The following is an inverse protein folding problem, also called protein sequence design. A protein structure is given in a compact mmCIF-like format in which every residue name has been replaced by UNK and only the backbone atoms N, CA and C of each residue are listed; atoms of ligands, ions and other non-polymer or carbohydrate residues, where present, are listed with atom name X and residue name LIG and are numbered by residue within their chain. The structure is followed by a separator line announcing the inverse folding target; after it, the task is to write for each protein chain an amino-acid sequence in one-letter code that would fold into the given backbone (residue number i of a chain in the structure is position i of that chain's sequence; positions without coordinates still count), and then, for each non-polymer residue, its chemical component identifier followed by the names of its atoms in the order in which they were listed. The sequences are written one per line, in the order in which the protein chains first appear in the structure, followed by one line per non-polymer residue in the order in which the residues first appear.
data_IF_327160341225
#
_entry.id   IF_327160341225
#
_cell.length_a   1.000
_cell.length_b   1.000
_cell.length_c   1.000
_cell.angle_alpha   90.00
_cell.angle_beta   90.00
_cell.angle_gamma   90.00
#
_symmetry.space_group_name_H-M   'P 1'
#
loop_
_entity.id
_entity.type
_entity.pdbx_description
1 polymer ?
#
# COMPACT_ATOMS: atom_id res chain seq x y z
N UNK A 1 -24.38 5.35 -9.31
CA UNK A 1 -24.53 5.58 -8.02
C UNK A 1 -24.13 3.98 -7.72
N UNK A 2 -23.07 4.08 -6.82
CA UNK A 2 -22.12 2.29 -6.34
C UNK A 2 -23.28 1.68 -6.04
N UNK A 3 -23.64 0.54 -5.99
CA UNK A 3 -24.64 -0.44 -5.57
C UNK A 3 -24.15 -1.25 -4.35
N UNK A 4 -24.65 -1.51 -3.61
CA UNK A 4 -24.98 -1.99 -2.09
C UNK A 4 -23.46 -3.03 -1.88
N UNK A 5 -23.71 -3.73 -2.96
CA UNK A 5 -22.39 -4.50 -3.07
C UNK A 5 -20.86 -4.24 -2.91
N UNK A 6 -20.77 -2.68 -3.99
CA UNK A 6 -19.69 -2.20 -4.05
C UNK A 6 -19.30 -1.41 -2.72
N UNK A 7 -20.57 -0.66 -2.14
CA UNK A 7 -20.07 -0.12 -1.09
C UNK A 7 -19.85 -1.02 0.18
N UNK A 8 -19.89 -1.78 0.50
CA UNK A 8 -19.83 -3.73 1.25
C UNK A 8 -18.25 -3.76 1.02
N UNK A 9 -18.11 -3.66 -0.41
CA UNK A 9 -16.77 -4.28 -0.73
C UNK A 9 -15.58 -3.14 -0.45
N UNK A 10 -16.20 -1.50 -0.73
CA UNK A 10 -14.93 -0.89 -0.10
C UNK A 10 -14.81 -0.81 1.08
N UNK A 11 -15.95 -1.03 2.03
CA UNK A 11 -16.06 -0.60 3.58
C UNK A 11 -15.45 -1.87 3.76
N UNK A 12 -15.56 -3.06 3.24
CA UNK A 12 -14.12 -4.18 4.00
C UNK A 12 -13.15 -3.75 3.57
N UNK A 13 -12.59 -3.58 2.79
CA UNK A 13 -11.17 -2.67 2.31
C UNK A 13 -10.76 -2.16 3.00
N UNK A 14 -11.28 -0.92 3.28
CA UNK A 14 -11.23 0.20 4.32
C UNK A 14 -10.78 -0.31 5.79
N UNK A 15 -11.79 -1.22 6.10
CA UNK A 15 -11.46 -2.12 7.47
C UNK A 15 -10.45 -2.81 7.06
N UNK A 16 -9.57 -3.66 6.56
CA UNK A 16 -8.95 -4.31 5.96
C UNK A 16 -7.63 -4.08 5.74
N UNK A 17 -7.25 -2.35 5.23
CA UNK A 17 -6.04 -1.53 5.73
C UNK A 17 -6.14 -0.67 6.82
N UNK A 18 -7.03 -0.70 7.78
CA UNK A 18 -6.34 -0.33 8.97
C UNK A 18 -6.64 -1.31 9.65
N UNK A 19 -6.83 -2.25 9.39
CA UNK A 19 -6.61 -3.44 10.36
C UNK A 19 -4.93 -3.89 9.91
N UNK A 20 -4.32 -4.27 8.73
CA UNK A 20 -2.96 -3.79 8.51
C UNK A 20 -1.93 -3.32 8.94
N UNK A 21 -2.60 -1.92 9.34
CA UNK A 21 -1.96 -0.84 9.60
C UNK A 21 -1.53 -0.77 10.84
N UNK A 22 -2.75 -1.14 12.05
CA UNK A 22 -2.17 -1.49 13.53
C UNK A 22 -1.78 -2.37 13.89
N UNK A 23 -1.91 -3.85 12.81
CA UNK A 23 -1.34 -4.66 12.83
C UNK A 23 0.66 -4.02 12.89
N UNK A 24 1.03 -3.57 11.74
CA UNK A 24 2.01 -3.18 11.17
C UNK A 24 2.73 -1.84 12.64
N UNK A 25 2.04 -1.25 13.00
CA UNK A 25 2.48 -0.41 13.93
C UNK A 25 2.15 -1.03 15.56
N UNK A 26 1.84 -2.19 15.52
CA UNK A 26 2.10 -3.15 16.61
C UNK A 26 3.88 -3.71 16.34
N UNK A 27 4.05 -4.33 15.67
CA UNK A 27 4.95 -5.14 15.56
C UNK A 27 6.43 -4.11 15.25
N UNK A 28 5.86 -3.00 14.84
CA UNK A 28 6.62 -1.87 15.10
C UNK A 28 7.45 -1.49 16.01
N UNK A 29 6.37 -1.51 17.16
CA UNK A 29 6.78 -1.06 18.38
C UNK A 29 7.19 -2.30 19.32
N UNK A 30 7.45 -3.50 18.56
CA UNK A 30 8.20 -4.57 19.05
C UNK A 30 9.27 -4.35 18.56
N UNK A 31 9.83 -3.82 18.00
CA UNK A 31 11.43 -3.44 17.51
C UNK A 31 11.46 -4.62 15.97
N UNK A 32 10.34 -5.28 15.57
CA UNK A 32 10.47 -6.22 14.31
C UNK A 32 10.14 -5.52 13.23
N UNK A 33 10.10 -4.52 12.83
CA UNK A 33 9.90 -3.77 11.68
C UNK A 33 11.03 -2.57 11.77
N UNK A 34 11.77 -2.92 10.92
CA UNK A 34 13.17 -1.96 10.79
C UNK A 34 13.00 -0.86 9.95
N UNK A 35 13.70 0.51 10.32
CA UNK A 35 13.30 1.71 9.77
C UNK A 35 12.48 2.40 10.14
N UNK A 36 11.34 3.51 9.14
CA UNK A 36 10.44 4.07 9.62
C UNK A 36 9.27 3.47 9.20
N UNK A 37 8.14 3.72 9.80
CA UNK A 37 7.01 3.44 9.68
C UNK A 37 6.35 4.35 9.51
N UNK A 38 5.20 4.53 8.22
CA UNK A 38 4.23 5.70 8.08
C UNK A 38 2.67 5.28 7.71
N UNK A 39 1.98 5.11 8.74
CA UNK A 39 0.80 4.52 8.53
C UNK A 39 -0.25 5.06 7.78
N UNK A 40 -0.94 4.59 7.20
CA UNK A 40 -2.48 4.91 6.66
C UNK A 40 -3.72 5.15 7.07
N UNK A 41 -3.48 4.93 8.27
CA UNK A 41 -4.74 5.48 9.49
C UNK A 41 -5.35 6.22 9.33
N UNK A 42 -6.38 6.36 8.65
CA UNK A 42 -7.66 7.92 9.08
C UNK A 42 -7.17 8.28 7.19
N UNK A 43 -6.61 7.87 6.75
CA UNK A 43 -6.88 7.76 4.66
C UNK A 43 -7.15 6.58 4.41
N UNK A 44 -7.72 5.67 4.67
CA UNK A 44 -8.18 4.28 3.98
C UNK A 44 -8.86 4.77 2.85
N UNK A 45 -10.02 5.82 3.34
CA UNK A 45 -11.21 6.25 1.91
C UNK A 45 -10.19 6.66 0.48
N UNK A 46 -9.23 7.21 1.26
CA UNK A 46 -8.79 7.72 -0.06
C UNK A 46 -7.87 6.93 -1.11
N UNK A 47 -7.35 5.64 -0.76
CA UNK A 47 -6.81 4.99 -1.54
C UNK A 47 -8.10 3.63 -2.11
N UNK A 48 -9.02 3.51 -1.52
CA UNK A 48 -10.32 2.64 -1.29
C UNK A 48 -11.05 3.62 -2.94
N UNK A 49 -11.16 4.64 -2.60
CA UNK A 49 -12.07 5.42 -3.95
C UNK A 49 -10.96 5.73 -5.30
N UNK A 50 -10.16 6.16 -4.92
CA UNK A 50 -9.23 6.13 -5.69
C UNK A 50 -8.65 4.73 -6.89
N UNK A 51 -8.40 4.10 -5.77
CA UNK A 51 -8.13 2.73 -7.21
C UNK A 51 -9.46 2.13 -7.26
N UNK A 52 -10.53 2.37 -6.85
CA UNK A 52 -11.80 1.85 -7.18
C UNK A 52 -12.47 2.48 -8.56
N UNK A 53 -11.48 3.66 -8.86
CA UNK A 53 -11.91 4.18 -10.41
C UNK A 53 -10.55 3.85 -11.51
N UNK A 54 -9.76 2.97 -10.98
CA UNK A 54 -8.70 2.53 -11.71
C UNK A 54 -9.15 1.12 -12.94
N UNK A 55 -8.05 1.14 -13.91
CA UNK A 55 -8.30 0.01 -14.85
C UNK A 55 -7.30 -0.86 -14.06
N UNK A 56 -7.60 -2.09 -14.09
CA UNK A 56 -6.15 -2.95 -14.24
C UNK A 56 -4.73 -2.82 -14.31
N UNK A 57 -5.00 -1.92 -15.23
CA UNK A 57 -3.26 -1.83 -16.13
C UNK A 57 -2.78 -0.51 -15.63
N UNK A 58 -3.90 0.24 -15.23
CA UNK A 58 -3.40 1.61 -14.46
C UNK A 58 -2.52 1.27 -13.63
N UNK A 59 -1.11 2.73 -13.99
CA UNK A 59 -0.43 2.38 -12.59
C UNK A 59 -0.75 3.19 -11.01
N UNK A 60 0.13 3.00 -10.39
CA UNK A 60 -0.37 3.70 -9.35
C UNK A 60 1.49 4.07 -8.33
N UNK A 61 1.76 5.26 -8.48
CA UNK A 61 2.79 5.75 -7.73
C UNK A 61 2.20 6.47 -6.67
N UNK A 62 2.95 5.94 -5.30
CA UNK A 62 2.27 6.63 -4.35
C UNK A 62 3.59 7.55 -3.26
N UNK A 63 3.26 8.24 -2.52
CA UNK A 63 4.26 9.15 -1.54
C UNK A 63 4.13 7.90 -0.39
N UNK A 64 5.23 8.55 0.76
CA UNK A 64 5.62 7.54 1.86
C UNK A 64 4.81 7.30 2.54
N UNK A 65 3.24 7.69 2.21
CA UNK A 65 2.27 6.37 2.64
C UNK A 65 1.45 6.06 1.71
N UNK A 66 2.24 4.83 1.42
CA UNK A 66 1.96 3.79 0.05
C UNK A 66 0.71 2.61 0.74
N UNK A 67 0.81 1.90 1.64
CA UNK A 67 0.20 0.77 1.80
C UNK A 67 -1.37 0.47 1.85
N UNK A 68 -1.90 1.78 2.04
CA UNK A 68 -3.09 2.16 1.50
C UNK A 68 -3.40 1.98 -0.01
N UNK A 69 -2.90 2.37 -0.77
CA UNK A 69 -2.61 2.06 -2.47
C UNK A 69 -2.84 0.65 -2.72
N UNK A 70 -1.25 0.12 -2.64
CA UNK A 70 -0.98 -1.07 -2.40
C UNK A 70 -1.73 -2.46 -1.82
N UNK A 71 -2.66 -2.02 -1.27
CA UNK A 71 -3.55 -2.85 -0.65
C UNK A 71 -4.85 -2.69 -2.01
N UNK A 72 -5.29 -1.07 -1.59
CA UNK A 72 -6.71 -1.38 -2.43
C UNK A 72 -6.10 -1.61 -3.89
N UNK A 73 -5.38 -1.75 -4.81
CA UNK A 73 -5.07 -1.66 -6.08
C UNK A 73 -4.82 -3.57 -5.83
N UNK A 74 -4.87 -4.58 -4.80
CA UNK A 74 -4.83 -5.64 -5.04
C UNK A 74 -3.61 -6.38 -4.55
N UNK A 75 -2.64 -5.95 -3.68
CA UNK A 75 -0.96 -6.40 -3.17
C UNK A 75 -1.39 -7.61 -2.41
N UNK A 76 -0.93 -8.67 -2.06
CA UNK A 76 -0.94 -9.66 -1.11
C UNK A 76 -0.71 -9.26 -0.33
N UNK A 77 -1.40 -9.16 1.13
CA UNK A 77 -1.43 -8.89 2.48
C UNK A 77 0.18 -9.55 3.02
N UNK A 78 0.41 -10.90 2.57
CA UNK A 78 1.15 -11.88 3.61
C UNK A 78 2.47 -11.07 3.06
N UNK A 79 2.78 -10.85 1.33
CA UNK A 79 3.79 -10.15 0.85
C UNK A 79 4.15 -9.06 1.29
N UNK A 80 2.90 -8.15 1.77
CA UNK A 80 3.13 -6.81 1.79
C UNK A 80 4.00 -6.84 3.42
N UNK A 81 3.72 -7.82 4.39
CA UNK A 81 3.49 -7.86 5.65
C UNK A 81 5.53 -8.57 5.71
N UNK A 82 5.68 -9.61 4.89
CA UNK A 82 6.97 -10.11 4.17
C UNK A 82 8.06 -9.09 4.38
N UNK A 83 7.56 -7.93 3.24
CA UNK A 83 8.08 -7.13 3.28
C UNK A 83 8.35 -5.57 3.94
N UNK A 84 7.67 -6.07 5.43
CA UNK A 84 7.70 -4.70 6.61
C UNK A 84 8.75 -5.81 7.51
N UNK A 85 8.79 -7.01 7.69
CA UNK A 85 9.11 -7.48 8.31
C UNK A 85 10.61 -7.88 7.96
N UNK A 86 11.41 -7.63 6.53
CA UNK A 86 12.50 -7.60 5.84
C UNK A 86 12.53 -9.32 5.27
N UNK A 87 11.96 -9.64 4.92
CA UNK A 87 11.77 -11.22 4.66
C UNK A 87 11.63 -10.98 3.14
N UNK A 88 12.63 -12.85 2.46
CA UNK A 88 12.63 -12.81 1.41
C UNK A 88 11.63 -12.98 0.55
N UNK A 89 9.99 -13.06 1.39
CA UNK A 89 8.84 -13.51 0.13
C UNK A 89 8.49 -12.08 0.26
N UNK A 90 8.96 -10.81 0.55
CA UNK A 90 8.22 -10.10 0.51
C UNK A 90 8.65 -9.53 -1.07
N UNK A 91 7.92 -8.54 -1.55
CA UNK A 91 7.74 -7.61 -2.96
C UNK A 91 8.84 -7.36 -3.23
N UNK A 92 10.27 -6.65 -2.60
CA UNK A 92 11.38 -6.44 -3.03
C UNK A 92 12.15 -7.41 -2.32
N UNK A 93 12.43 -8.47 -1.79
CA UNK A 93 12.67 -9.66 -1.21
C UNK A 93 13.10 -8.89 0.56
N UNK A 94 12.25 -7.91 0.86
CA UNK A 94 12.25 -7.27 2.18
C UNK A 94 13.46 -6.51 2.60
N UNK A 95 13.84 -5.84 1.55
CA UNK A 95 14.88 -4.60 1.13
C UNK A 95 13.75 -3.10 0.89
N UNK A 96 13.01 -3.47 0.38
CA UNK A 96 11.93 -1.95 0.29
C UNK A 96 11.36 -1.16 1.04
N UNK A 97 11.21 -2.95 2.24
CA UNK A 97 10.35 -2.26 3.89
C UNK A 97 9.34 -1.21 3.17
N UNK A 98 8.82 -0.62 4.21
CA UNK A 98 7.69 0.40 4.28
C UNK A 98 7.13 1.35 3.25
N UNK A 99 8.48 1.97 2.59
CA UNK A 99 8.77 3.27 1.86
C UNK A 99 7.95 2.33 0.21
N UNK A 100 8.94 0.85 0.08
CA UNK A 100 9.64 1.08 -0.62
C UNK A 100 8.69 -0.66 -2.17
N UNK A 101 7.94 -0.42 -1.59
CA UNK A 101 6.81 -1.68 -1.96
C UNK A 101 6.14 -1.03 -3.60
N UNK A 102 6.99 -2.39 -4.47
CA UNK A 102 6.76 -1.71 -5.71
C UNK A 102 6.73 -3.03 -6.19
N UNK A 103 5.81 -3.49 -7.60
CA UNK A 103 5.52 -4.18 -8.64
C UNK A 103 4.79 -3.85 -9.86
N UNK A 104 5.27 -4.17 -10.69
CA UNK A 104 4.54 -3.94 -11.72
C UNK A 104 3.76 -5.24 -12.02
N UNK A 105 3.52 -5.63 -11.64
CA UNK A 105 2.64 -7.19 -12.10
C UNK A 105 1.34 -6.67 -11.46
N UNK A 106 1.38 -5.66 -10.52
CA UNK A 106 0.14 -5.44 -9.00
C UNK A 106 0.18 -3.85 -9.66
N UNK A 107 0.76 -3.22 -10.44
CA UNK A 107 0.63 -1.97 -11.40
C UNK A 107 0.72 -0.88 -10.47
N UNK A 108 1.72 -1.65 -9.10
CA UNK A 108 2.75 -0.72 -7.77
C UNK A 108 4.40 -0.29 -8.66
N UNK A 109 3.68 1.00 -8.62
CA UNK A 109 5.36 1.36 -9.23
C UNK A 109 6.23 2.28 -7.73
N UNK A 110 6.00 1.98 -6.54
CA UNK A 110 6.63 2.36 -5.39
C UNK A 110 5.89 3.36 -4.73
N UNK A 111 6.23 3.12 -3.11
CA UNK A 111 6.33 4.39 -2.28
C UNK A 111 7.45 4.98 -2.42
N UNK A 112 7.14 6.81 -2.58
CA UNK A 112 8.55 7.25 -2.25
C UNK A 112 8.77 8.08 -1.12
N UNK A 113 9.50 7.73 -0.71
CA UNK A 113 10.28 8.45 0.78
C UNK A 113 10.37 10.24 0.51
N UNK A 114 11.15 10.61 -0.64
CA UNK A 114 11.41 11.91 -1.14
C UNK A 114 10.04 12.88 -1.45
N UNK A 115 9.61 13.56 -0.87
CA UNK A 115 8.11 14.51 -1.16
C UNK A 115 8.53 15.14 -2.90
N UNK A 116 7.20 14.66 -3.52
CA UNK A 116 7.31 14.52 -5.11
C UNK A 116 8.33 13.56 -6.23
N UNK A 117 8.98 12.82 -5.25
CA UNK A 117 9.90 11.95 -6.49
C UNK A 117 8.97 11.13 -7.03
N UNK A 118 7.74 10.99 -6.61
CA UNK A 118 7.26 10.10 -7.59
C UNK A 118 5.90 11.08 -8.66
N UNK A 119 6.33 11.81 -8.73
CA UNK A 119 5.53 12.73 -9.68
C UNK A 119 6.16 12.36 -11.39
N UNK A 120 7.59 12.54 -11.24
CA UNK A 120 8.18 12.05 -12.65
C UNK A 120 8.37 10.75 -13.28
N UNK A 121 8.15 9.94 -12.00
CA UNK A 121 7.70 8.28 -12.19
C UNK A 121 6.57 8.19 -13.23
N UNK A 122 5.55 8.93 -12.65
CA UNK A 122 3.94 8.91 -13.12
C UNK A 122 3.96 9.57 -14.55
N UNK A 123 4.62 10.32 -14.65
CA UNK A 123 4.53 11.06 -16.05
C UNK A 123 4.78 10.31 -17.33
N UNK A 124 6.00 9.58 -16.55
CA UNK A 124 7.06 8.53 -17.66
C UNK A 124 6.64 7.45 -18.14
N UNK A 125 5.88 6.74 -17.04
CA UNK A 125 5.39 5.19 -16.53
C UNK A 125 4.29 5.16 -18.07
#
# INVERSE_FOLDING_TARGET
MLGKEDQIGMLRLMYTIRQFEEKARQLFRQGLIYGALHPYVGQEAVAVGACAALENDDFVVSTHRGHGHCIAKGADLKRMMAELLGRETGYSKGRGGSMHMFSVEEGLLGGNGIVGGGLPIALGS
#
